data_IF_208322619252
#
_entry.id   IF_208322619252
#
_cell.length_a   1.000
_cell.length_b   1.000
_cell.length_c   1.000
_cell.angle_alpha   90.00
_cell.angle_beta   90.00
_cell.angle_gamma   90.00
#
_symmetry.space_group_name_H-M   'P 1'
#
loop_
_entity.id
_entity.type
_entity.pdbx_description
1 polymer ?
#
# COMPACT_ATOMS: atom_id res chain seq x y z
N UNK A 1 28.02 19.61 -19.39
CA UNK A 1 27.11 18.65 -18.57
C UNK A 1 25.89 19.13 -18.21
N UNK A 2 25.13 18.61 -18.66
CA UNK A 2 23.51 18.91 -18.31
C UNK A 2 23.24 18.76 -17.02
N UNK A 3 22.77 19.67 -15.93
CA UNK A 3 23.08 19.29 -14.88
C UNK A 3 21.29 18.59 -14.63
N UNK A 4 21.69 17.30 -13.99
CA UNK A 4 20.10 16.35 -14.32
C UNK A 4 18.94 17.07 -12.86
N UNK A 5 17.98 17.22 -13.34
CA UNK A 5 17.31 17.70 -12.65
C UNK A 5 16.88 16.55 -11.08
N UNK A 6 16.93 17.65 -9.77
CA UNK A 6 17.00 16.90 -8.85
C UNK A 6 15.75 16.65 -8.04
N UNK A 7 15.81 15.15 -8.28
CA UNK A 7 14.24 14.87 -7.97
C UNK A 7 14.20 14.37 -6.37
N UNK A 8 13.76 14.87 -4.80
CA UNK A 8 13.16 14.63 -3.48
C UNK A 8 12.28 13.96 -3.43
N UNK A 9 12.28 12.96 -3.17
CA UNK A 9 11.17 11.89 -2.56
C UNK A 9 11.27 11.94 -1.17
N UNK A 10 9.87 12.19 -0.37
CA UNK A 10 9.84 12.49 0.94
C UNK A 10 8.88 11.41 1.91
N UNK A 11 9.29 10.42 2.30
CA UNK A 11 9.07 9.75 3.32
C UNK A 11 9.20 10.10 4.58
N UNK A 12 7.77 9.34 6.03
CA UNK A 12 8.43 9.67 7.19
C UNK A 12 9.96 8.96 7.32
N UNK A 13 9.79 7.51 7.05
CA UNK A 13 10.60 5.97 7.35
C UNK A 13 10.41 5.27 6.30
N UNK A 14 11.33 4.29 6.26
CA UNK A 14 11.39 3.03 5.28
C UNK A 14 10.82 2.20 5.87
N UNK A 15 10.49 1.87 6.74
CA UNK A 15 10.20 0.55 7.24
C UNK A 15 8.70 0.26 7.74
N UNK A 16 8.26 -0.97 7.59
CA UNK A 16 7.10 -1.66 7.89
C UNK A 16 5.80 -1.37 6.33
N UNK A 17 5.50 -0.35 5.85
CA UNK A 17 3.92 0.19 5.47
C UNK A 17 4.21 -0.04 3.79
N UNK A 18 2.89 -0.41 3.34
CA UNK A 18 2.78 -0.62 1.98
C UNK A 18 3.39 1.10 0.90
N UNK A 19 3.04 2.16 1.83
CA UNK A 19 3.73 3.58 1.25
C UNK A 19 5.12 3.22 1.26
N UNK A 20 5.55 3.03 2.57
CA UNK A 20 7.25 3.01 2.43
C UNK A 20 7.76 1.97 1.72
N UNK A 21 7.30 0.97 1.29
CA UNK A 21 7.74 -0.20 0.22
C UNK A 21 7.51 0.41 -1.07
N UNK A 22 6.13 1.44 -1.62
CA UNK A 22 6.33 1.96 -2.90
C UNK A 22 7.24 3.02 -3.00
N UNK A 23 7.92 3.54 -1.62
CA UNK A 23 8.76 5.11 -1.97
C UNK A 23 9.96 4.15 -2.40
N UNK A 24 10.16 3.09 -1.53
CA UNK A 24 11.71 2.14 -1.70
C UNK A 24 11.67 1.39 -3.15
N UNK A 25 10.53 1.41 -3.86
CA UNK A 25 10.59 0.68 -4.81
C UNK A 25 10.64 1.92 -6.10
N UNK A 26 10.46 3.22 -5.97
CA UNK A 26 10.47 4.04 -6.98
C UNK A 26 11.74 4.79 -6.80
N UNK A 27 12.44 4.88 -5.35
CA UNK A 27 14.00 5.16 -5.63
C UNK A 27 14.85 4.17 -6.22
N UNK A 28 14.22 2.64 -6.11
CA UNK A 28 15.21 1.78 -6.49
C UNK A 28 15.04 2.02 -8.48
N UNK A 29 13.59 2.18 -8.59
CA UNK A 29 13.64 2.43 -10.23
C UNK A 29 14.00 3.34 -11.14
N UNK A 30 13.34 4.87 -10.54
CA UNK A 30 13.79 6.06 -11.22
C UNK A 30 14.99 6.18 -11.79
N UNK A 31 15.18 6.26 -12.92
CA UNK A 31 16.82 6.32 -13.81
C UNK A 31 17.38 7.54 -13.21
N UNK A 32 18.96 6.80 -12.45
CA UNK A 32 19.42 8.31 -11.94
C UNK A 32 20.39 8.17 -13.46
N UNK A 33 20.52 8.31 -13.99
CA UNK A 33 21.05 9.05 -15.72
C UNK A 33 20.07 10.11 -15.65
N UNK A 34 18.69 9.88 -15.66
CA UNK A 34 18.04 11.10 -15.84
C UNK A 34 17.58 12.08 -14.37
N UNK A 35 18.06 11.64 -13.31
CA UNK A 35 17.34 12.38 -12.18
C UNK A 35 19.18 12.44 -11.40
N UNK A 36 18.60 13.16 -10.32
CA UNK A 36 19.69 13.45 -9.49
C UNK A 36 18.45 13.21 -8.22
N UNK A 37 18.98 11.82 -7.52
CA UNK A 37 17.78 11.39 -6.79
C UNK A 37 18.45 11.33 -5.43
N UNK A 38 17.50 12.21 -4.54
CA UNK A 38 17.31 12.62 -3.20
C UNK A 38 16.27 11.73 -2.41
N UNK A 39 16.67 11.00 -1.06
CA UNK A 39 15.71 10.42 -0.29
C UNK A 39 15.87 11.14 0.67
N UNK A 40 14.33 11.73 1.72
CA UNK A 40 14.24 12.40 2.49
C UNK A 40 13.59 11.87 3.48
N UNK A 41 14.36 11.44 4.75
CA UNK A 41 13.85 10.52 6.07
C UNK A 41 12.87 11.65 6.98
N UNK A 42 12.28 11.26 7.65
CA UNK A 42 11.79 12.36 9.02
C UNK A 42 12.57 11.92 9.83
N UNK A 43 12.56 10.76 10.01
CA UNK A 43 12.83 9.77 11.45
C UNK A 43 14.04 9.67 11.25
N UNK A 44 15.34 9.31 12.37
CA UNK A 44 16.87 9.05 11.76
C UNK A 44 16.76 7.58 12.01
N UNK A 45 16.35 6.80 12.69
CA UNK A 45 16.01 5.38 12.70
C UNK A 45 15.92 5.20 11.09
N UNK A 46 16.65 3.99 9.79
CA UNK A 46 16.01 3.85 9.01
C UNK A 46 16.47 2.95 8.40
N UNK A 47 17.21 1.49 9.33
CA UNK A 47 17.83 0.70 8.70
C UNK A 47 17.95 0.16 7.22
N UNK A 48 16.65 0.27 7.08
CA UNK A 48 16.28 0.00 5.56
C UNK A 48 16.96 0.81 4.48
N UNK A 49 17.22 2.10 4.95
CA UNK A 49 18.39 2.59 4.06
C UNK A 49 19.22 2.31 3.78
N UNK A 50 20.29 1.58 4.33
CA UNK A 50 21.14 1.16 3.92
C UNK A 50 21.26 -0.41 2.87
N UNK A 51 20.44 -0.67 2.59
CA UNK A 51 19.95 -1.65 1.19
C UNK A 51 19.05 -0.72 0.18
N UNK A 52 19.25 0.52 0.46
CA UNK A 52 19.14 1.29 -1.02
C UNK A 52 20.36 1.44 -1.92
N UNK A 53 20.09 1.54 -3.39
CA UNK A 53 21.56 1.78 -4.14
C UNK A 53 22.03 2.71 -4.23
N UNK A 54 23.53 2.13 -4.80
CA UNK A 54 24.38 3.39 -5.00
C UNK A 54 23.76 4.23 -5.67
N UNK A 55 24.26 5.70 -5.69
CA UNK A 55 23.88 6.99 -6.24
C UNK A 55 22.63 7.42 -5.81
N UNK A 56 21.81 7.26 -4.76
CA UNK A 56 20.72 8.00 -3.65
C UNK A 56 21.74 8.41 -3.09
N UNK A 57 21.15 10.03 -2.40
CA UNK A 57 21.83 10.65 -1.76
C UNK A 57 20.49 10.80 -0.11
N UNK A 58 20.62 10.05 0.69
CA UNK A 58 19.70 10.13 1.59
C UNK A 58 19.84 11.43 2.59
N UNK A 59 18.98 11.96 3.03
CA UNK A 59 18.91 12.91 4.25
C UNK A 59 18.06 12.52 4.98
N UNK A 60 18.74 12.10 6.65
CA UNK A 60 17.76 11.94 8.08
C UNK A 60 17.53 13.18 8.70
N UNK A 61 16.01 13.74 8.93
CA UNK A 61 15.86 14.84 9.76
C UNK A 61 15.98 14.73 10.95
N UNK A 62 15.98 13.79 11.42
CA UNK A 62 16.26 13.30 13.23
C UNK A 62 15.26 13.82 14.04
N UNK A 63 13.93 14.24 13.29
CA UNK A 63 12.91 14.52 14.04
C UNK A 63 11.90 13.23 14.26
N UNK A 64 11.34 13.51 15.69
CA UNK A 64 10.72 12.07 16.34
C UNK A 64 9.70 11.71 15.72
N UNK A 65 8.61 12.89 14.76
CA UNK A 65 7.45 13.06 14.29
C UNK A 65 7.42 14.11 13.44
N UNK A 66 6.62 13.96 12.02
CA UNK A 66 6.40 15.07 11.09
C UNK A 66 6.06 16.22 11.62
N UNK A 67 5.20 16.58 12.68
CA UNK A 67 4.92 18.03 13.14
C UNK A 67 6.16 18.56 13.94
N UNK A 68 7.18 17.95 13.88
CA UNK A 68 8.07 18.74 14.77
C UNK A 68 9.37 18.76 13.92
N UNK A 69 9.11 18.69 12.39
CA UNK A 69 10.27 18.92 10.83
C UNK A 69 10.35 19.69 10.48
N UNK A 70 9.03 20.86 10.36
CA UNK A 70 8.75 22.26 9.34
C UNK A 70 10.03 22.32 9.18
N UNK A 71 10.64 23.52 10.32
CA UNK A 71 12.10 24.27 10.13
C UNK A 71 13.37 23.83 9.24
N UNK A 72 13.05 22.00 9.90
CA UNK A 72 14.53 21.70 9.49
C UNK A 72 13.96 20.87 8.16
N UNK A 73 12.79 20.56 7.50
CA UNK A 73 12.94 20.14 6.18
C UNK A 73 12.64 21.36 5.11
N UNK A 74 12.05 22.57 5.86
CA UNK A 74 12.26 23.95 4.94
C UNK A 74 14.05 23.98 4.44
N UNK A 75 14.79 23.88 5.47
CA UNK A 75 16.01 24.34 5.25
C UNK A 75 16.72 23.60 4.56
N UNK A 76 16.06 22.03 4.66
CA UNK A 76 17.19 21.16 3.34
C UNK A 76 16.22 21.47 2.18
N UNK A 77 14.92 21.65 2.33
CA UNK A 77 14.60 22.18 0.68
C UNK A 77 15.15 23.46 -0.39
N UNK A 78 15.41 24.06 0.93
CA UNK A 78 15.89 25.69 0.27
C UNK A 78 17.43 25.24 0.13
N UNK A 79 18.57 24.64 0.29
CA UNK A 79 19.36 24.14 0.49
C UNK A 79 19.56 23.22 -0.93
N UNK A 80 18.95 22.24 -0.83
CA UNK A 80 18.70 21.52 -1.97
C UNK A 80 18.30 21.91 -3.26
N UNK A 81 17.01 23.03 -2.98
CA UNK A 81 16.74 23.65 -4.60
C UNK A 81 16.35 22.31 -5.20
N UNK A 82 15.63 21.47 -4.84
CA UNK A 82 14.87 20.60 -5.73
C UNK A 82 14.13 21.17 -6.91
N UNK A 83 14.47 20.60 -8.21
CA UNK A 83 13.50 20.83 -9.73
C UNK A 83 11.86 20.32 -8.83
N UNK A 84 11.96 19.47 -8.40
CA UNK A 84 10.51 18.11 -8.31
C UNK A 84 10.76 17.63 -6.77
N UNK A 85 9.60 17.96 -6.12
CA UNK A 85 9.44 16.77 -4.69
C UNK A 85 8.33 16.09 -4.99
N UNK A 86 8.47 15.13 -4.42
CA UNK A 86 7.01 13.67 -4.64
C UNK A 86 7.17 13.48 -2.73
N UNK A 87 6.14 13.77 -2.35
CA UNK A 87 5.79 13.14 -0.80
C UNK A 87 4.59 12.29 -0.73
N UNK A 88 4.59 11.01 -0.06
CA UNK A 88 4.02 9.73 -0.15
C UNK A 88 3.40 9.36 0.73
N UNK A 89 2.84 10.13 1.68
CA UNK A 89 2.17 10.10 3.07
C UNK A 89 1.64 11.37 3.60
N UNK A 90 -0.11 11.56 3.53
CA UNK A 90 -1.33 12.37 3.95
C UNK A 90 -1.03 13.57 5.32
N UNK A 91 -0.22 13.20 5.90
CA UNK A 91 0.68 14.23 6.82
C UNK A 91 1.98 15.34 6.30
N UNK A 92 2.32 14.46 5.60
CA UNK A 92 3.79 14.91 4.77
C UNK A 92 2.98 16.12 3.95
N UNK A 93 2.31 15.18 2.75
CA UNK A 93 1.52 16.09 1.93
C UNK A 93 0.90 17.53 2.89
N UNK A 94 0.16 17.89 3.50
CA UNK A 94 -0.50 18.64 4.29
C UNK A 94 1.54 19.47 5.08
N UNK A 95 2.14 19.11 5.12
CA UNK A 95 3.34 20.02 5.67
C UNK A 95 3.90 20.53 4.63
N UNK A 96 4.12 19.66 2.87
CA UNK A 96 5.17 20.21 1.42
C UNK A 96 3.79 21.16 1.33
N UNK A 97 3.22 20.74 1.76
CA UNK A 97 1.75 21.97 0.74
C UNK A 97 1.43 23.40 1.46
N UNK A 98 1.55 23.45 3.20
CA UNK A 98 1.88 24.09 3.55
C UNK A 98 3.01 25.00 3.30
N UNK A 99 3.86 24.36 3.00
CA UNK A 99 5.48 25.39 3.55
C UNK A 99 5.56 25.76 1.42
N UNK A 100 4.77 25.15 0.80
CA UNK A 100 4.85 25.85 -0.57
C UNK A 100 5.04 27.36 -0.56
N UNK A 101 4.31 28.39 0.23
CA UNK A 101 4.86 29.66 -0.24
C UNK A 101 6.24 30.35 0.41
N UNK A 102 6.68 29.38 0.84
CA UNK A 102 8.03 29.54 1.25
C UNK A 102 9.57 28.97 0.11
N UNK A 103 9.14 28.37 -0.53
CA UNK A 103 9.71 27.30 -1.22
C UNK A 103 10.14 27.65 -2.53
N UNK A 104 11.02 27.60 -3.64
CA UNK A 104 11.31 28.53 -4.70
C UNK A 104 9.97 27.60 -5.67
N UNK A 105 9.70 29.11 -6.50
CA UNK A 105 8.61 28.89 -7.78
C UNK A 105 9.04 27.59 -8.67
N UNK A 106 10.35 27.71 -8.92
CA UNK A 106 10.81 26.46 -9.81
C UNK A 106 10.60 24.81 -9.01
N UNK A 107 10.42 24.78 -8.07
CA UNK A 107 9.90 23.57 -7.25
C UNK A 107 8.81 23.06 -7.53
N UNK A 108 8.76 22.27 -8.35
CA UNK A 108 7.67 21.18 -8.91
C UNK A 108 7.12 20.18 -7.25
N UNK A 109 5.77 20.48 -7.05
CA UNK A 109 5.19 19.52 -6.07
C UNK A 109 4.25 18.43 -6.22
N UNK A 110 4.42 17.43 -6.25
CA UNK A 110 4.02 15.87 -6.44
C UNK A 110 3.39 15.29 -5.19
N UNK A 111 2.24 15.09 -4.96
CA UNK A 111 1.80 14.61 -3.91
C UNK A 111 0.93 13.51 -4.04
N UNK A 112 1.36 11.91 -3.59
CA UNK A 112 0.43 10.94 -3.51
C UNK A 112 0.10 10.54 -2.64
N UNK A 113 -1.83 10.11 -2.52
CA UNK A 113 -2.60 9.90 -1.89
C UNK A 113 -2.65 8.59 -1.87
N UNK A 114 -2.82 8.41 -0.72
CA UNK A 114 -2.48 6.53 -0.24
C UNK A 114 -4.46 5.40 0.41
N UNK A 115 -5.00 6.84 0.12
CA UNK A 115 -6.50 6.09 0.67
C UNK A 115 -7.21 7.51 0.21
N UNK A 116 -8.89 6.98 0.08
CA UNK A 116 -9.76 8.33 -0.30
C UNK A 116 -9.93 9.03 0.82
N UNK A 117 -10.30 10.30 0.63
CA UNK A 117 -10.37 11.65 1.49
C UNK A 117 -11.94 11.08 1.74
N UNK A 118 -12.85 10.62 1.30
CA UNK A 118 -13.80 10.25 2.32
C UNK A 118 -13.80 9.44 3.31
N UNK A 119 -12.65 8.31 3.37
CA UNK A 119 -12.28 7.79 4.14
C UNK A 119 -11.82 8.27 5.05
N UNK A 120 -10.63 8.95 4.90
CA UNK A 120 -9.89 9.97 6.34
C UNK A 120 -10.99 10.59 6.67
N UNK A 121 -12.00 11.24 6.03
CA UNK A 121 -12.72 12.71 6.64
C UNK A 121 -13.83 11.34 7.81
N UNK A 122 -14.41 9.93 7.22
CA UNK A 122 -14.96 9.51 8.29
C UNK A 122 -14.20 9.32 9.27
N UNK A 123 -13.11 8.93 9.17
CA UNK A 123 -11.93 8.68 10.60
C UNK A 123 -11.75 9.92 11.92
N UNK A 124 -12.05 11.27 10.59
CA UNK A 124 -11.06 12.34 11.38
C UNK A 124 -11.85 12.84 12.17
N UNK A 125 -11.02 13.39 13.58
CA UNK A 125 -11.89 13.78 14.76
C UNK A 125 -12.69 14.78 14.43
N UNK A 126 -12.45 16.18 13.67
CA UNK A 126 -12.66 16.98 13.42
C UNK A 126 -12.80 17.06 11.67
N UNK A 127 -14.03 16.40 11.22
CA UNK A 127 -14.10 15.97 9.35
C UNK A 127 -14.17 17.00 8.51
N UNK A 128 -14.67 18.34 9.12
CA UNK A 128 -15.41 20.01 8.53
C UNK A 128 -14.02 20.64 8.41
N UNK A 129 -12.84 20.52 9.48
CA UNK A 129 -11.73 20.85 9.26
C UNK A 129 -10.92 20.62 8.86
N UNK A 130 -10.68 19.21 8.53
CA UNK A 130 -9.65 18.34 7.80
C UNK A 130 -10.32 18.45 6.13
N UNK A 131 -11.73 18.70 5.74
CA UNK A 131 -12.16 18.63 4.89
C UNK A 131 -11.48 19.94 3.97
N UNK A 132 -11.52 20.85 4.97
CA UNK A 132 -11.09 22.43 4.75
C UNK A 132 -9.67 22.77 4.88
N UNK A 133 -8.77 21.88 5.20
CA UNK A 133 -7.13 21.35 5.05
C UNK A 133 -7.24 20.82 3.74
N UNK A 134 -8.05 19.93 3.35
CA UNK A 134 -7.55 19.19 1.87
C UNK A 134 -7.65 20.06 0.88
N UNK A 135 -9.22 21.00 1.09
CA UNK A 135 -9.62 21.85 0.27
C UNK A 135 -8.62 22.90 -0.48
N UNK A 136 -7.98 23.54 0.43
CA UNK A 136 -6.92 24.73 1.05
C UNK A 136 -5.57 24.14 0.07
N UNK A 137 -5.35 23.46 0.81
CA UNK A 137 -3.67 22.86 0.41
C UNK A 137 -3.51 21.73 -0.79
N UNK A 138 -4.60 20.95 -0.68
CA UNK A 138 -4.39 20.01 -2.13
C UNK A 138 -4.33 20.56 -3.86
N UNK A 139 -4.62 21.78 -3.89
CA UNK A 139 -4.85 23.24 -4.71
C UNK A 139 -3.88 23.83 -5.12
N UNK A 140 -2.61 23.33 -3.92
CA UNK A 140 -1.21 23.89 -4.26
C UNK A 140 -0.27 22.76 -5.01
N UNK A 141 -1.22 21.56 -4.85
CA UNK A 141 0.08 20.41 -5.53
C UNK A 141 -0.41 20.93 -7.36
N UNK A 142 1.03 20.68 -7.90
CA UNK A 142 1.30 20.59 -9.15
C UNK A 142 0.76 19.38 -10.10
N UNK A 143 0.28 18.27 -9.36
CA UNK A 143 0.00 16.98 -9.34
C UNK A 143 -0.36 16.55 -8.10
N UNK A 144 -1.62 15.84 -8.06
CA UNK A 144 -2.16 14.69 -7.21
C UNK A 144 -2.47 13.27 -7.58
N UNK A 145 -1.06 12.29 -7.03
CA UNK A 145 -1.09 10.78 -7.81
C UNK A 145 -2.30 10.15 -6.88
N UNK A 146 -3.23 9.88 -7.22
CA UNK A 146 -4.21 8.47 -7.04
C UNK A 146 -3.60 6.72 -7.60
N UNK A 147 -4.08 5.87 -6.53
CA UNK A 147 -3.72 4.73 -7.27
C UNK A 147 -4.78 4.54 -7.92
N UNK A 148 -6.26 4.60 -8.13
CA UNK A 148 -7.28 4.10 -9.16
C UNK A 148 -8.22 5.48 -9.29
N UNK A 149 -8.71 5.28 -10.21
CA UNK A 149 -9.38 6.64 -11.06
C UNK A 149 -10.90 7.15 -9.83
N UNK A 150 -11.20 5.55 -9.28
CA UNK A 150 -12.31 5.90 -7.79
C UNK A 150 -11.69 7.11 -6.92
N UNK A 151 -10.15 7.05 -6.76
CA UNK A 151 -9.55 8.04 -5.13
C UNK A 151 -9.54 9.37 -6.29
N UNK A 152 -9.02 9.50 -7.46
CA UNK A 152 -9.11 10.47 -8.52
C UNK A 152 -10.22 11.24 -8.28
N UNK A 153 -11.39 10.29 -8.71
CA UNK A 153 -12.87 11.16 -8.36
C UNK A 153 -13.39 11.74 -7.02
N UNK A 154 -12.74 10.63 -5.96
CA UNK A 154 -13.06 10.59 -4.68
C UNK A 154 -12.18 12.41 -4.25
N UNK A 155 -11.25 12.64 -5.03
CA UNK A 155 -10.19 13.55 -4.28
C UNK A 155 -10.63 14.74 -4.99
N UNK A 156 -11.45 14.53 -6.49
CA UNK A 156 -12.31 16.01 -7.02
C UNK A 156 -13.57 16.01 -6.91
N UNK A 157 -14.43 15.54 -5.81
CA UNK A 157 -15.66 15.68 -5.43
C UNK A 157 -15.32 16.14 -3.62
N UNK A 158 -14.34 15.50 -3.23
CA UNK A 158 -14.83 16.25 -2.17
C UNK A 158 -13.84 16.83 -1.46
N UNK A 159 -12.83 17.27 -2.42
CA UNK A 159 -11.62 18.38 -2.25
C UNK A 159 -11.39 19.05 -3.37
N UNK A 160 -12.20 19.07 -4.79
CA UNK A 160 -12.45 19.85 -5.58
C UNK A 160 -10.79 20.38 -6.51
N UNK A 161 -10.01 19.37 -6.43
CA UNK A 161 -9.02 19.23 -7.21
C UNK A 161 -9.20 19.32 -8.82
N UNK A 162 -8.39 20.08 -9.66
CA UNK A 162 -9.09 20.00 -10.77
C UNK A 162 -8.37 18.67 -11.87
N UNK A 163 -9.42 17.98 -12.73
CA UNK A 163 -8.71 17.11 -13.31
C UNK A 163 -7.41 16.85 -13.89
N UNK A 164 -6.82 17.86 -14.51
CA UNK A 164 -5.32 18.27 -15.12
C UNK A 164 -4.73 17.79 -13.44
N UNK A 165 -4.77 18.52 -12.64
CA UNK A 165 -3.64 18.30 -11.43
C UNK A 165 -3.73 16.51 -11.01
N UNK A 166 -4.55 15.75 -11.70
CA UNK A 166 -5.23 14.32 -10.81
C UNK A 166 -4.50 13.52 -11.81
N UNK A 167 -3.30 12.77 -11.65
CA UNK A 167 -2.96 11.75 -11.87
C UNK A 167 -3.35 10.29 -11.61
N UNK A 168 -3.54 8.96 -12.63
CA UNK A 168 -3.16 7.81 -11.88
C UNK A 168 -2.74 6.99 -12.36
N UNK A 169 -1.85 6.84 -11.17
CA UNK A 169 -0.70 5.70 -11.23
C UNK A 169 -0.71 4.88 -10.21
N UNK A 170 -0.19 3.28 -10.97
CA UNK A 170 -0.23 2.44 -10.25
C UNK A 170 1.14 2.10 -9.04
N UNK A 171 0.90 1.12 -8.21
CA UNK A 171 1.70 1.32 -7.38
C UNK A 171 2.92 -0.10 -8.10
N UNK A 172 4.23 -0.01 -7.70
CA UNK A 172 5.28 -0.70 -8.81
C UNK A 172 5.03 -1.74 -7.83
N UNK A 173 5.28 -2.81 -8.31
CA UNK A 173 5.09 -4.72 -7.67
C UNK A 173 6.66 -5.17 -8.39
N UNK A 174 7.83 -5.23 -7.54
CA UNK A 174 8.50 -6.39 -8.37
C UNK A 174 8.14 -8.08 -8.16
N UNK A 175 7.36 -8.26 -9.10
CA UNK A 175 6.79 -9.04 -9.77
C UNK A 175 7.55 -10.46 -9.73
N UNK A 176 8.54 -10.24 -10.41
CA UNK A 176 10.01 -11.19 -10.56
C UNK A 176 10.76 -11.68 -9.46
N UNK A 177 10.85 -11.28 -8.33
CA UNK A 177 11.37 -10.74 -7.42
C UNK A 177 10.85 -11.42 -6.27
N UNK A 178 9.57 -11.24 -6.09
CA UNK A 178 8.19 -12.15 -5.17
C UNK A 178 7.98 -13.72 -5.99
N UNK A 179 8.38 -13.82 -6.89
CA UNK A 179 7.98 -15.53 -7.41
C UNK A 179 9.26 -15.72 -6.97
N UNK A 180 10.33 -15.26 -7.32
CA UNK A 180 11.80 -15.81 -7.19
C UNK A 180 11.76 -16.46 -5.68
N UNK A 181 11.69 -15.31 -4.68
CA UNK A 181 11.68 -15.69 -3.62
C UNK A 181 9.96 -16.65 -3.34
N UNK A 182 9.30 -16.38 -3.68
CA UNK A 182 7.75 -17.77 -2.96
C UNK A 182 8.69 -19.21 -3.32
N UNK A 183 9.04 -19.06 -4.99
CA UNK A 183 9.61 -20.24 -5.45
C UNK A 183 10.82 -21.06 -4.73
N UNK A 184 11.53 -20.28 -4.35
CA UNK A 184 12.94 -20.52 -3.24
C UNK A 184 12.14 -21.12 -2.08
N UNK A 185 11.23 -20.22 -1.11
CA UNK A 185 11.07 -21.06 0.01
C UNK A 185 9.94 -22.05 -0.17
N UNK A 186 9.46 -22.77 -1.50
CA UNK A 186 8.67 -23.80 -1.64
C UNK A 186 9.59 -24.84 -1.99
N UNK A 187 10.79 -24.63 -1.84
CA UNK A 187 11.74 -25.73 -2.69
C UNK A 187 12.22 -26.28 -0.38
N UNK A 188 12.14 -25.49 -0.41
CA UNK A 188 12.67 -25.25 1.58
C UNK A 188 11.89 -26.08 2.33
N UNK A 189 10.53 -25.91 2.51
CA UNK A 189 9.17 -26.19 3.34
C UNK A 189 8.54 -27.14 2.55
N UNK A 190 8.61 -28.04 1.73
CA UNK A 190 8.34 -29.09 1.15
C UNK A 190 7.73 -30.48 2.37
N UNK A 191 6.54 -29.66 2.95
CA UNK A 191 5.75 -30.83 3.85
C UNK A 191 4.67 -30.15 3.22
N UNK A 192 3.42 -29.88 2.31
CA UNK A 192 2.18 -30.27 2.26
C UNK A 192 1.82 -30.68 1.28
N UNK A 193 1.67 -31.94 0.90
CA UNK A 193 0.31 -32.48 0.20
C UNK A 193 -0.83 -32.56 1.00
N UNK A 194 -0.75 -31.63 2.01
CA UNK A 194 -1.73 -31.70 3.09
C UNK A 194 -3.10 -31.42 2.29
N UNK A 195 -4.39 -31.97 2.07
CA UNK A 195 -5.51 -31.52 1.82
C UNK A 195 -6.37 -30.43 2.79
N UNK A 196 -5.62 -30.14 3.73
CA UNK A 196 -5.91 -29.28 4.66
C UNK A 196 -6.04 -27.68 4.22
N UNK A 197 -6.68 -27.30 4.35
CA UNK A 197 -6.97 -25.77 3.70
C UNK A 197 -6.73 -24.63 4.38
N UNK A 198 -5.17 -23.93 4.15
CA UNK A 198 -4.54 -22.91 5.00
C UNK A 198 -5.02 -21.34 4.08
N UNK A 199 -5.47 -20.96 4.87
CA UNK A 199 -6.09 -19.31 4.49
C UNK A 199 -5.12 -18.23 5.27
N UNK A 200 -4.61 -17.43 4.05
CA UNK A 200 -3.81 -15.92 4.52
C UNK A 200 -4.14 -15.15 4.20
N UNK A 201 -3.85 -14.35 5.42
CA UNK A 201 -4.22 -12.91 5.29
C UNK A 201 -3.13 -12.03 6.08
N UNK A 202 -2.77 -11.20 5.26
CA UNK A 202 -1.45 -9.87 5.55
C UNK A 202 -1.92 -8.86 5.66
N UNK A 203 -0.93 -7.89 6.51
CA UNK A 203 -1.17 -6.35 7.13
C UNK A 203 -1.34 -5.91 8.28
N UNK A 204 -1.65 -4.76 8.20
CA UNK A 204 -1.07 -4.16 9.72
C UNK A 204 -2.32 -4.49 10.49
N UNK A 205 -2.40 -5.08 11.91
CA UNK A 205 -3.55 -5.23 12.77
C UNK A 205 -4.48 -3.81 13.07
N UNK A 206 -4.90 -3.79 12.36
CA UNK A 206 -5.72 -2.20 12.93
C UNK A 206 -7.75 -2.48 12.07
N UNK A 207 -8.40 -1.81 12.96
CA UNK A 207 -9.37 -2.00 12.87
C UNK A 207 -10.01 -1.99 10.90
N UNK A 208 -9.74 -0.92 10.67
CA UNK A 208 -10.02 -0.96 8.95
C UNK A 208 -9.01 -1.86 7.87
N UNK A 209 -8.21 -3.14 8.56
CA UNK A 209 -8.08 -4.66 8.01
C UNK A 209 -9.15 -5.43 8.26
N UNK A 210 -9.83 -5.49 9.34
CA UNK A 210 -11.24 -6.06 9.16
C UNK A 210 -11.02 -7.64 10.24
N UNK A 211 -9.44 -7.64 10.56
CA UNK A 211 -9.28 -9.00 11.17
C UNK A 211 -10.37 -9.69 11.52
N UNK A 212 -10.96 -8.87 12.86
CA UNK A 212 -12.02 -9.08 13.69
C UNK A 212 -13.17 -9.92 12.90
N UNK A 213 -13.47 -9.08 11.61
CA UNK A 213 -14.42 -9.76 10.85
C UNK A 213 -13.85 -11.36 10.36
N UNK A 214 -12.93 -11.48 9.60
CA UNK A 214 -12.09 -12.44 9.67
C UNK A 214 -12.02 -13.63 10.22
N UNK A 215 -11.69 -13.40 11.41
CA UNK A 215 -11.71 -14.42 12.61
C UNK A 215 -13.53 -14.80 12.91
N UNK A 216 -14.44 -13.87 12.80
CA UNK A 216 -16.16 -14.69 12.79
C UNK A 216 -16.13 -15.61 11.55
N UNK A 217 -15.57 -15.17 10.49
CA UNK A 217 -15.85 -15.43 8.80
C UNK A 217 -15.35 -16.97 9.13
N UNK A 218 -14.06 -17.35 9.50
CA UNK A 218 -13.43 -18.36 9.44
C UNK A 218 -14.44 -19.12 10.80
N UNK A 219 -14.64 -18.47 11.79
CA UNK A 219 -15.62 -19.53 12.72
C UNK A 219 -16.75 -20.67 11.89
N UNK A 220 -17.15 -20.03 10.56
CA UNK A 220 -18.16 -20.63 9.96
C UNK A 220 -17.46 -21.07 9.09
N UNK A 221 -16.12 -20.80 8.48
CA UNK A 221 -15.44 -21.90 7.61
C UNK A 221 -15.10 -23.14 8.23
N UNK A 222 -14.83 -22.74 9.53
CA UNK A 222 -14.41 -24.05 10.46
C UNK A 222 -15.53 -25.68 11.05
N UNK A 223 -17.05 -25.02 10.90
CA UNK A 223 -18.02 -25.95 10.84
C UNK A 223 -17.86 -26.17 9.16
N UNK A 224 -17.76 -25.85 8.29
CA UNK A 224 -17.31 -26.79 7.17
C UNK A 224 -16.52 -27.32 6.74
N UNK A 225 -15.09 -27.18 6.54
CA UNK A 225 -13.53 -27.49 7.08
C UNK A 225 -13.17 -27.50 8.46
N UNK A 226 -12.97 -28.24 9.01
CA UNK A 226 -13.03 -28.93 10.28
C UNK A 226 -11.16 -28.38 10.92
N UNK A 227 -10.65 -28.64 9.98
CA UNK A 227 -9.33 -28.71 9.52
C UNK A 227 -8.35 -27.37 9.12
N UNK A 228 -9.63 -26.82 8.44
CA UNK A 228 -8.74 -25.70 7.75
C UNK A 228 -8.11 -24.32 8.75
N UNK A 229 -6.91 -23.80 8.42
CA UNK A 229 -5.94 -23.02 9.21
C UNK A 229 -6.13 -21.56 8.47
N UNK A 230 -5.82 -20.86 9.61
CA UNK A 230 -5.71 -19.15 9.33
C UNK A 230 -4.49 -19.04 10.03
N UNK A 231 -3.26 -18.43 9.34
CA UNK A 231 -2.41 -17.67 9.24
C UNK A 231 -2.76 -16.19 9.08
N UNK A 232 -2.08 -15.52 10.21
CA UNK A 232 -2.21 -13.91 9.89
C UNK A 232 -0.70 -12.90 10.24
N UNK A 233 -0.71 -12.70 9.14
CA UNK A 233 0.96 -11.76 9.45
C UNK A 233 0.94 -10.39 9.41
N UNK A 234 1.34 -10.41 10.26
CA UNK A 234 1.35 -8.35 10.90
C UNK A 234 1.23 -8.33 12.11
N UNK A 235 1.42 -7.04 12.54
CA UNK A 235 1.49 -6.08 13.38
C UNK A 235 0.61 -5.18 13.93
N UNK A 236 0.28 -4.66 14.86
CA UNK A 236 -0.64 -3.69 15.11
C UNK A 236 -1.27 -3.50 16.79
N UNK A 237 -2.43 -2.21 16.94
CA UNK A 237 -2.60 -2.03 17.90
C UNK A 237 -3.48 -3.14 18.16
N UNK A 238 -4.65 -3.65 17.51
CA UNK A 238 -5.73 -4.66 17.59
C UNK A 238 -4.85 -6.13 18.13
N UNK A 239 -3.98 -6.28 18.01
CA UNK A 239 -3.57 -7.31 18.38
C UNK A 239 -4.11 -8.15 19.51
N UNK A 240 -3.66 -7.63 20.58
CA UNK A 240 -4.43 -8.59 21.77
C UNK A 240 -6.01 -8.74 21.79
N UNK A 241 -6.42 -7.78 21.38
CA UNK A 241 -8.09 -7.81 21.06
C UNK A 241 -8.32 -9.32 20.49
N UNK A 242 -7.72 -9.28 18.93
CA UNK A 242 -7.86 -10.17 18.20
C UNK A 242 -7.58 -11.81 19.04
N UNK A 243 -6.63 -11.86 19.21
CA UNK A 243 -6.12 -12.87 19.93
C UNK A 243 -7.59 -13.51 20.94
N UNK A 244 -7.80 -12.15 22.13
CA UNK A 244 -8.54 -12.23 22.93
C UNK A 244 -10.14 -12.93 21.90
N UNK A 245 -10.63 -12.35 21.04
CA UNK A 245 -11.49 -12.86 20.71
C UNK A 245 -11.48 -14.16 19.45
N UNK A 246 -10.01 -14.36 19.43
CA UNK A 246 -9.81 -15.82 18.47
C UNK A 246 -10.18 -16.77 19.55
N UNK A 247 -9.48 -16.31 21.22
CA UNK A 247 -9.96 -17.71 22.10
C UNK A 247 -11.48 -17.49 22.42
N UNK A 248 -11.98 -16.47 22.82
CA UNK A 248 -13.53 -16.58 22.70
C UNK A 248 -14.19 -17.40 21.34
N UNK A 249 -13.73 -17.16 20.20
CA UNK A 249 -14.51 -18.39 19.12
C UNK A 249 -14.06 -19.44 19.07
N UNK A 250 -12.73 -19.99 20.07
CA UNK A 250 -13.06 -21.27 20.56
C UNK A 250 -11.79 -22.12 18.87
N UNK A 251 -11.08 -20.96 18.54
CA UNK A 251 -9.76 -21.10 17.22
C UNK A 251 -8.51 -21.23 17.71
N UNK A 252 -8.12 -21.00 18.58
CA UNK A 252 -7.13 -20.98 19.16
C UNK A 252 -5.71 -21.57 18.41
N UNK A 253 -6.26 -23.24 18.26
CA UNK A 253 -5.40 -24.32 17.66
C UNK A 253 -5.18 -24.01 15.82
N UNK A 254 -6.35 -23.38 15.54
CA UNK A 254 -6.22 -23.53 14.13
C UNK A 254 -6.34 -21.58 13.59
N UNK A 255 -5.81 -20.82 14.14
CA UNK A 255 -4.85 -19.55 13.87
C UNK A 255 -4.30 -19.39 14.51
N UNK A 256 -3.11 -18.91 13.59
CA UNK A 256 -1.90 -18.36 13.82
C UNK A 256 -1.00 -17.08 13.00
N UNK A 257 -1.01 -16.00 15.01
CA UNK A 257 -0.56 -14.99 14.44
C UNK A 257 1.13 -14.69 14.54
N UNK A 258 1.28 -14.66 13.17
CA UNK A 258 2.51 -14.57 12.87
C UNK A 258 3.70 -13.54 13.19
N UNK A 259 3.14 -12.30 13.86
CA UNK A 259 3.94 -11.14 13.79
C UNK A 259 4.34 -10.65 12.79
N UNK A 260 5.30 -9.75 12.82
CA UNK A 260 5.71 -8.93 11.61
C UNK A 260 6.42 -10.12 10.60
N UNK A 261 6.43 -10.38 9.59
CA UNK A 261 7.05 -11.12 8.73
C UNK A 261 7.65 -10.39 7.60
N UNK A 262 9.43 -10.32 7.30
CA UNK A 262 10.17 -9.67 6.82
C UNK A 262 9.93 -9.83 5.12
N UNK A 263 9.75 -10.88 4.95
CA UNK A 263 9.69 -11.55 3.34
C UNK A 263 8.03 -12.34 3.01
N UNK A 264 7.14 -11.33 3.53
CA UNK A 264 5.75 -12.59 3.17
C UNK A 264 5.39 -13.16 1.87
N UNK A 265 6.11 -13.03 1.03
CA UNK A 265 5.68 -13.55 -0.16
C UNK A 265 6.46 -15.61 0.14
N UNK A 266 7.15 -15.05 1.10
CA UNK A 266 7.65 -16.49 1.65
C UNK A 266 6.69 -17.15 2.32
N UNK A 267 4.85 -17.21 2.66
CA UNK A 267 3.77 -17.84 2.82
C UNK A 267 3.12 -17.81 2.01
N UNK A 268 3.15 -17.92 0.71
CA UNK A 268 2.35 -18.08 -0.71
C UNK A 268 2.66 -19.61 -0.65
N UNK A 269 3.33 -19.87 -0.96
CA UNK A 269 3.65 -21.49 -1.53
C UNK A 269 2.39 -22.06 -0.26
N UNK A 270 2.61 -22.25 0.85
CA UNK A 270 1.68 -23.04 1.89
C UNK A 270 0.41 -22.21 2.30
N UNK A 271 0.15 -21.67 1.27
CA UNK A 271 -1.47 -20.84 1.39
C UNK A 271 -2.20 -21.48 0.15
N UNK A 272 -3.82 -21.73 0.26
CA UNK A 272 -4.61 -22.25 -0.28
C UNK A 272 -5.06 -20.86 -1.35
N UNK A 273 -5.34 -19.72 -0.41
CA UNK A 273 -5.83 -18.88 -0.75
C UNK A 273 -5.64 -17.59 -0.05
N UNK A 274 -5.48 -16.42 -0.80
CA UNK A 274 -5.35 -15.12 0.63
C UNK A 274 -6.65 -14.48 0.99
N UNK A 275 -6.51 -13.74 1.75
CA UNK A 275 -8.16 -13.07 1.76
C UNK A 275 -7.71 -12.24 2.42
N UNK A 276 -8.64 -10.76 1.80
CA UNK A 276 -8.52 -9.14 1.95
C UNK A 276 -9.45 -9.75 2.98
N UNK A 277 -9.81 -9.22 4.37
CA UNK A 277 -10.96 -8.57 5.21
C UNK A 277 -11.13 -7.01 5.28
N UNK A 278 -10.29 -6.56 4.52
CA UNK A 278 -10.80 -4.86 4.95
C UNK A 278 -11.67 -4.46 4.87
N UNK A 279 -12.23 -3.42 6.01
CA UNK A 279 -13.36 -2.62 5.81
C UNK A 279 -13.03 -1.28 4.71
N UNK A 280 -11.80 -1.01 5.25
CA UNK A 280 -11.35 0.18 3.98
C UNK A 280 -9.87 -0.11 3.80
N UNK A 281 -9.88 -0.22 2.13
CA UNK A 281 -8.53 -0.03 1.15
C UNK A 281 -8.27 0.16 0.01
N UNK A 282 -7.35 1.45 -0.22
CA UNK A 282 -7.93 2.07 -1.51
C UNK A 282 -7.23 0.91 -2.94
N UNK A 283 -5.83 0.41 -2.60
CA UNK A 283 -5.45 -0.89 -3.05
C UNK A 283 -4.07 -1.41 -2.17
N UNK A 284 -4.48 -2.36 -1.53
CA UNK A 284 -3.64 -3.25 -0.79
C UNK A 284 -2.64 -3.49 -1.41
N UNK A 285 -1.44 -3.67 -1.08
CA UNK A 285 -0.09 -4.21 -1.71
C UNK A 285 0.02 -6.05 -1.57
N UNK A 286 -0.78 -5.93 0.04
CA UNK A 286 -0.44 -7.49 0.37
C UNK A 286 -1.60 -8.70 -1.04
N UNK A 287 -2.63 -7.64 -0.69
CA UNK A 287 -3.65 -8.41 -2.66
C UNK A 287 -2.89 -8.94 -3.65
N UNK A 288 -2.09 -7.83 -3.84
CA UNK A 288 -1.46 -7.46 -5.62
C UNK A 288 -0.25 -8.16 -5.48
N UNK A 289 0.50 -8.48 -4.23
CA UNK A 289 1.97 -9.51 -3.96
C UNK A 289 1.17 -10.66 -4.03
N UNK A 290 -0.02 -11.44 -3.67
CA UNK A 290 -0.56 -12.35 -3.19
C UNK A 290 -1.08 -12.79 -5.15
N UNK A 291 -1.80 -12.17 -5.69
CA UNK A 291 -1.81 -11.99 -7.05
C UNK A 291 -0.71 -11.98 -8.03
N UNK A 292 0.17 -11.32 -7.70
CA UNK A 292 1.81 -11.99 -8.57
C UNK A 292 2.01 -13.36 -8.10
N UNK A 293 1.81 -13.85 -7.22
CA UNK A 293 2.36 -15.08 -7.02
C UNK A 293 1.35 -16.51 -7.44
N UNK A 294 0.38 -15.65 -7.93
CA UNK A 294 -0.78 -16.40 -8.48
C UNK A 294 -2.10 -17.23 -7.30
N UNK A 295 -2.18 -16.40 -5.97
CA UNK A 295 -3.05 -16.99 -5.20
C UNK A 295 -4.57 -16.96 -5.17
N UNK A 296 -5.50 -17.54 -5.47
CA UNK A 296 -6.59 -17.24 -5.45
C UNK A 296 -7.15 -16.46 -4.42
N UNK A 297 -7.85 -15.66 -4.37
CA UNK A 297 -8.10 -14.38 -3.69
C UNK A 297 -9.92 -14.15 -3.32
N UNK A 298 -9.67 -14.43 -1.53
CA UNK A 298 -11.14 -13.79 -1.55
C UNK A 298 -11.14 -12.59 -0.98
N UNK A 299 -11.80 -11.59 -1.45
CA UNK A 299 -12.05 -10.03 -0.49
C UNK A 299 -13.62 -9.31 -0.25
N UNK A 300 -13.10 -8.42 0.73
CA UNK A 300 -14.25 -7.56 1.09
C UNK A 300 -13.98 -6.49 0.07
N UNK A 301 -15.49 -5.90 -0.30
CA UNK A 301 -15.75 -4.69 -1.75
C UNK A 301 -14.72 -3.45 -0.64
N UNK A 302 -13.71 -3.32 0.14
CA UNK A 302 -13.02 -2.39 0.76
C UNK A 302 -12.75 -1.27 -0.11
N UNK A 303 -13.03 -0.78 -1.38
CA UNK A 303 -12.80 0.83 -1.54
C UNK A 303 -13.46 -0.03 -3.81
N UNK A 304 -14.09 1.41 -3.89
CA UNK A 304 -14.69 1.24 -5.44
C UNK A 304 -13.78 0.78 -6.13
N UNK A 305 -12.29 1.15 -5.94
CA UNK A 305 -11.28 0.69 -6.90
C UNK A 305 -10.95 -0.64 -6.61
N UNK A 306 -10.91 -1.23 -5.46
CA UNK A 306 -10.67 -2.54 -5.71
C UNK A 306 -11.81 -3.48 -6.27
N UNK A 307 -13.18 -3.25 -5.64
CA UNK A 307 -14.14 -3.52 -6.41
C UNK A 307 -14.24 -3.71 -7.98
N UNK A 308 -13.38 -2.38 -8.71
CA UNK A 308 -13.37 -2.10 -10.43
C UNK A 308 -12.50 -2.98 -10.46
N UNK A 309 -11.26 -3.25 -9.84
CA UNK A 309 -10.15 -4.10 -10.19
C UNK A 309 -10.50 -5.15 -10.09
N UNK A 310 -10.80 -6.09 -9.41
CA UNK A 310 -10.93 -7.02 -8.72
C UNK A 310 -12.54 -7.76 -9.64
N UNK A 311 -13.50 -7.41 -9.90
CA UNK A 311 -14.89 -7.72 -10.35
C UNK A 311 -14.65 -8.74 -11.72
N UNK A 312 -15.12 -9.56 -11.88
CA UNK A 312 -15.20 -10.58 -13.17
C UNK A 312 -14.05 -11.45 -12.96
N UNK A 313 -12.79 -11.11 -12.40
CA UNK A 313 -11.56 -11.67 -12.11
C UNK A 313 -11.85 -13.31 -12.20
N UNK A 314 -10.71 -14.34 -12.79
CA UNK A 314 -11.00 -15.40 -12.68
C UNK A 314 -10.03 -15.60 -11.51
N UNK A 315 -9.92 -16.50 -10.33
CA UNK A 315 -9.86 -17.14 -9.20
C UNK A 315 -9.84 -15.99 -7.89
N UNK A 316 -10.73 -15.01 -7.97
CA UNK A 316 -11.22 -13.73 -7.82
C UNK A 316 -12.81 -14.25 -7.08
N UNK A 317 -12.92 -14.32 -5.52
CA UNK A 317 -14.30 -13.99 -4.64
C UNK A 317 -14.47 -12.92 -4.02
N UNK A 318 -15.10 -12.11 -4.41
CA UNK A 318 -16.02 -10.84 -3.70
C UNK A 318 -16.89 -10.64 -2.98
N UNK A 319 -16.73 -10.38 -2.00
CA UNK A 319 -17.75 -10.58 -1.02
C UNK A 319 -18.74 -9.75 -1.11
N UNK A 320 -19.98 -9.92 -1.01
CA UNK A 320 -21.16 -9.17 -1.18
C UNK A 320 -21.16 -7.14 -0.34
N UNK A 321 -20.50 -7.57 0.72
CA UNK A 321 -20.13 -6.35 1.79
C UNK A 321 -19.38 -6.55 2.53
N UNK A 322 -18.96 -5.71 3.37
CA UNK A 322 -17.61 -5.76 4.12
C UNK A 322 -18.04 -6.57 5.83
N UNK A 323 -19.05 -7.51 5.78
CA UNK A 323 -19.37 -8.07 7.11
C UNK A 323 -18.95 -9.63 7.31
N UNK A 324 -19.03 -10.30 8.28
CA UNK A 324 -18.42 -11.25 8.04
C UNK A 324 -19.19 -12.46 7.89
N UNK A 325 -20.58 -12.44 7.80
CA UNK A 325 -21.36 -12.94 7.02
C UNK A 325 -21.23 -12.91 5.83
N UNK A 326 -21.23 -12.18 4.85
CA UNK A 326 -20.90 -12.21 3.26
C UNK A 326 -19.40 -12.54 3.28
N UNK A 327 -18.12 -12.50 3.80
CA UNK A 327 -16.68 -12.61 3.43
C UNK A 327 -16.96 -13.93 4.32
N UNK A 328 -17.72 -14.71 5.17
CA UNK A 328 -17.53 -16.56 5.31
C UNK A 328 -18.48 -16.83 3.64
N UNK A 329 -19.45 -16.66 3.17
CA UNK A 329 -19.83 -17.10 2.13
C UNK A 329 -19.09 -17.06 1.18
N UNK A 330 -18.84 -15.53 0.59
CA UNK A 330 -16.96 -16.05 -0.04
C UNK A 330 -16.04 -16.54 -0.05
N UNK A 331 -16.14 -17.06 1.35
CA UNK A 331 -14.72 -17.92 1.35
C UNK A 331 -14.88 -19.61 1.56
N UNK A 332 -16.46 -19.71 2.13
CA UNK A 332 -16.90 -21.19 1.51
C UNK A 332 -17.33 -21.46 -0.14
N UNK A 333 -17.86 -20.22 -0.77
CA UNK A 333 -17.67 -20.62 -2.19
C UNK A 333 -16.35 -21.29 -2.94
N UNK A 334 -15.19 -20.06 -2.24
CA UNK A 334 -13.74 -20.19 -3.11
C UNK A 334 -13.07 -21.74 -2.53
N UNK A 335 -13.72 -21.94 -1.36
CA UNK A 335 -12.92 -23.31 -0.73
C UNK A 335 -13.43 -24.39 -1.34
N UNK A 336 -15.11 -24.56 -1.70
CA UNK A 336 -15.52 -25.90 -2.50
C UNK A 336 -14.94 -26.06 -4.02
N UNK A 337 -14.86 -24.95 -4.57
CA UNK A 337 -13.85 -24.69 -5.85
C UNK A 337 -12.24 -24.45 -6.16
N UNK A 338 -12.10 -24.62 -5.21
CA UNK A 338 -10.16 -24.81 -5.04
C UNK A 338 -9.65 -26.62 -4.65
N UNK A 339 -8.90 -26.51 -5.38
CA UNK A 339 -7.62 -27.46 -4.81
C UNK A 339 -6.73 -26.66 -4.42
N UNK A 340 -5.89 -27.41 -3.41
CA UNK A 340 -4.81 -26.76 -2.01
C UNK A 340 -3.70 -25.69 -2.85
N UNK A 341 -3.31 -26.72 -4.79
CA UNK A 341 -2.50 -26.22 -5.21
C UNK A 341 -2.88 -25.23 -6.29
N UNK A 342 -3.89 -24.74 -6.41
CA UNK A 342 -4.42 -24.02 -7.81
C UNK A 342 -3.67 -22.85 -7.63
N UNK A 343 -3.07 -22.43 -8.80
CA UNK A 343 -2.71 -20.97 -8.99
C UNK A 343 -3.47 -20.61 -10.10
N UNK A 344 -3.93 -19.09 -10.23
CA UNK A 344 -4.52 -18.07 -11.26
C UNK A 344 -3.38 -16.86 -11.97
N UNK A 345 -3.31 -16.78 -13.17
CA UNK A 345 -2.87 -15.88 -13.66
C UNK A 345 -3.54 -14.67 -13.61
N UNK A 346 -3.62 -13.50 -12.53
CA UNK A 346 -4.25 -12.72 -12.61
C UNK A 346 -3.96 -11.63 -13.70
N UNK A 347 -4.11 -11.26 -14.89
CA UNK A 347 -3.92 -10.07 -16.04
C UNK A 347 -4.12 -8.58 -15.09
N UNK A 348 -4.67 -8.60 -14.22
CA UNK A 348 -4.96 -7.02 -13.49
C UNK A 348 -3.83 -6.81 -12.76
N UNK A 349 -2.84 -7.50 -12.66
CA UNK A 349 -1.29 -7.02 -11.93
C UNK A 349 -0.45 -6.61 -12.84
N UNK A 350 -0.87 -6.48 -14.02
CA UNK A 350 0.24 -5.85 -15.17
C UNK A 350 0.58 -4.61 -15.32
N UNK A 351 -0.69 -3.86 -14.95
CA UNK A 351 0.11 -2.25 -14.47
C UNK A 351 0.69 -2.06 -13.20
N UNK A 352 1.13 -3.15 -12.66
CA UNK A 352 1.54 -2.97 -11.38
C UNK A 352 2.61 -2.78 -11.27
N UNK A 353 3.75 -3.95 -12.49
CA UNK A 353 4.48 -4.65 -12.74
C UNK A 353 5.41 -3.40 -12.58
N UNK A 354 7.09 -3.72 -12.13
CA UNK A 354 8.25 -3.05 -11.74
C UNK A 354 7.89 -1.74 -12.61
N UNK A 355 8.63 -2.47 -13.96
CA UNK A 355 8.49 -1.53 -15.13
C UNK A 355 7.69 -0.79 -15.27
N UNK A 356 6.61 -1.31 -16.06
CA UNK A 356 5.40 -0.15 -16.51
C UNK A 356 5.03 0.73 -15.75
N UNK A 357 5.26 0.33 -14.19
CA UNK A 357 4.65 1.18 -13.24
C UNK A 357 5.60 2.45 -13.04
N UNK A 358 6.83 1.72 -12.73
CA UNK A 358 8.74 3.14 -12.90
C UNK A 358 8.17 3.88 -13.82
N UNK A 359 8.11 3.69 -15.26
CA UNK A 359 7.79 4.10 -16.73
C UNK A 359 6.74 5.08 -16.51
N UNK A 360 5.62 4.86 -15.81
CA UNK A 360 4.33 5.96 -15.90
C UNK A 360 4.94 6.98 -14.82
N UNK A 361 5.46 6.78 -13.60
CA UNK A 361 6.17 7.83 -13.10
C UNK A 361 6.98 8.61 -13.57
N UNK A 362 8.05 8.34 -14.08
CA UNK A 362 9.18 8.92 -15.19
C UNK A 362 8.23 9.74 -16.05
N UNK A 363 7.24 9.67 -17.05
CA UNK A 363 6.61 10.28 -17.74
C UNK A 363 6.07 10.99 -16.78
N UNK A 364 5.66 11.22 -15.76
CA UNK A 364 4.17 12.29 -14.87
C UNK A 364 5.91 13.44 -14.52
N UNK A 365 7.04 12.64 -14.07
CA UNK A 365 8.01 13.63 -13.93
C UNK A 365 8.43 14.08 -15.02
N UNK A 366 9.21 13.65 -15.96
CA UNK A 366 9.24 14.50 -17.52
C UNK A 366 8.39 15.73 -17.81
N UNK A 367 6.99 15.37 -17.73
CA UNK A 367 6.02 16.20 -18.19
C UNK A 367 6.00 17.53 -16.95
N UNK A 368 5.92 17.11 -15.98
CA UNK A 368 5.61 17.99 -15.11
C UNK A 368 6.98 19.01 -14.55
N UNK A 369 8.47 18.34 -14.91
CA UNK A 369 9.50 19.31 -15.50
C UNK A 369 9.48 19.99 -16.25
N UNK A 370 8.97 19.70 -17.67
CA UNK A 370 8.38 20.63 -18.98
C UNK A 370 7.48 22.03 -18.92
N UNK A 371 6.49 21.44 -18.07
CA UNK A 371 5.85 22.61 -17.55
C UNK A 371 6.17 23.69 -16.45
N UNK A 372 5.59 24.77 -16.28
CA UNK A 372 6.06 25.91 -15.04
C UNK A 372 4.89 25.27 -14.00
N UNK A 373 5.87 25.83 -12.83
CA UNK A 373 4.97 25.21 -11.44
C UNK A 373 3.84 26.30 -11.37
N UNK A 374 2.74 25.71 -10.47
CA UNK A 374 2.05 26.53 -10.10
C UNK A 374 1.84 27.60 -9.27
#
# INVERSE_FOLDING_TARGET
MTDRPRVLLLIPHLGGGGAEQVTALLTRGLSHSKYELHLVLVTQDNPEAKSLPAGITVHALGARRVRSAPFQLLHLIRSLKPDLLLSGMAHLNFLVLLLRPFLSIRTHILVRQNGTVSAALASAPHPRFTRFLYRVLYRRADYVICQTTAMAKDMRDEVGVQDKQLAVLANPLDVENLRATSESSSKVGRQSNSSVPRLLAMGRLAHEKGFDLLLHAFATVREAFPDAQLLIAGSGPEELALKAQCSQLGLGSAVSFLGHVEHPCTLFPGATLFVLSSRQDAMPNALLEAAACGLPIVATPASQGLVDLLRDQTGVWLAEDTTAQALSVALLQALNQLSPALRFPHPFIEPFRFQPAIDAYEDLIDTTLRERPL
#
